data_IF_251804308876
#
_entry.id   IF_251804308876
#
_cell.length_a   1.000
_cell.length_b   1.000
_cell.length_c   1.000
_cell.angle_alpha   90.00
_cell.angle_beta   90.00
_cell.angle_gamma   90.00
#
_symmetry.space_group_name_H-M   'P 1'
#
loop_
_entity.id
_entity.type
_entity.pdbx_description
1 polymer ?
#
# COMPACT_ATOMS: atom_id res chain seq x y z
N UNK A 1 16.82 -6.95 7.16
CA UNK A 1 17.24 -7.92 6.13
C UNK A 1 18.74 -6.52 5.24
N UNK A 2 19.68 -7.67 5.24
CA UNK A 2 21.11 -6.07 4.63
C UNK A 2 20.79 -6.10 3.23
N UNK A 3 21.55 -5.30 2.62
CA UNK A 3 21.26 -4.70 1.38
C UNK A 3 22.92 -4.38 0.96
N UNK A 4 23.41 -5.29 -0.07
CA UNK A 4 24.68 -4.70 -1.20
C UNK A 4 24.95 -3.52 -1.58
N UNK A 5 26.41 -2.87 -1.29
CA UNK A 5 26.64 -1.70 -2.10
C UNK A 5 26.08 -1.90 -3.40
N UNK A 6 25.32 -0.66 -4.36
CA UNK A 6 25.06 -1.11 -5.34
C UNK A 6 23.94 -1.36 -5.63
N UNK A 7 22.91 -2.34 -4.94
CA UNK A 7 21.44 -2.60 -4.21
C UNK A 7 20.36 -1.60 -4.59
N UNK A 8 19.29 -1.68 -4.94
CA UNK A 8 18.13 -1.32 -4.46
C UNK A 8 17.70 -1.41 -2.90
N UNK A 9 16.81 -0.51 -2.18
CA UNK A 9 16.70 -0.76 -0.93
C UNK A 9 15.45 -1.40 -0.81
N UNK A 10 16.26 -2.49 0.27
CA UNK A 10 15.26 -4.23 0.38
C UNK A 10 13.53 -3.72 0.46
N UNK A 11 13.08 -2.24 0.73
CA UNK A 11 11.85 -1.92 1.07
C UNK A 11 10.54 -1.70 -0.67
N UNK A 12 11.85 -1.63 -1.45
CA UNK A 12 11.60 -1.86 -3.08
C UNK A 12 11.38 -3.06 -3.62
N UNK A 13 11.56 -4.36 -2.51
CA UNK A 13 10.67 -5.76 -3.27
C UNK A 13 8.99 -5.70 -2.93
N UNK A 14 8.48 -4.04 -1.94
CA UNK A 14 7.21 -4.39 -2.24
C UNK A 14 6.43 -3.54 -2.70
N UNK A 15 7.51 -2.53 -3.80
CA UNK A 15 7.02 -1.28 -3.77
C UNK A 15 6.18 -1.82 -5.49
N UNK A 16 5.45 -0.74 -5.68
CA UNK A 16 5.00 -0.60 -6.95
C UNK A 16 5.90 -1.45 -8.49
N UNK A 17 5.06 -2.36 -9.52
CA UNK A 17 5.92 -2.40 -10.09
C UNK A 17 6.59 -1.66 -11.41
N UNK A 18 6.35 -0.63 -11.41
CA UNK A 18 6.71 0.71 -12.23
C UNK A 18 7.26 1.87 -11.01
N UNK A 19 7.86 1.43 -10.12
CA UNK A 19 8.20 2.40 -8.80
C UNK A 19 10.22 2.05 -9.29
N UNK A 20 10.61 3.29 -9.70
CA UNK A 20 12.21 3.20 -9.45
C UNK A 20 12.74 2.81 -11.53
N UNK A 21 13.80 2.75 -11.14
CA UNK A 21 14.38 2.33 -12.53
C UNK A 21 14.14 0.95 -12.86
N UNK A 22 13.91 0.67 -14.10
CA UNK A 22 13.62 -1.27 -14.70
C UNK A 22 14.84 -1.93 -14.44
N UNK A 23 15.87 -1.39 -14.31
CA UNK A 23 17.14 -2.11 -14.25
C UNK A 23 17.40 -2.39 -12.78
N UNK A 24 16.51 -1.42 -11.83
CA UNK A 24 16.72 -1.63 -10.26
C UNK A 24 16.19 -2.61 -9.66
N UNK A 25 17.13 -4.16 -8.62
CA UNK A 25 16.34 -4.79 -8.45
C UNK A 25 17.40 -4.86 -6.58
N UNK A 26 17.03 -5.64 -5.49
CA UNK A 26 17.51 -5.85 -4.59
C UNK A 26 18.14 -6.89 -5.11
N UNK A 27 19.75 -6.86 -4.30
CA UNK A 27 20.23 -7.92 -3.91
C UNK A 27 21.02 -7.82 -2.66
N UNK A 28 21.06 -9.19 -2.22
CA UNK A 28 21.80 -9.40 -0.25
C UNK A 28 23.53 -9.27 -0.80
N UNK A 29 24.35 -9.27 0.39
CA UNK A 29 25.30 -9.01 0.36
C UNK A 29 26.28 -10.35 -0.34
N UNK A 30 26.92 -10.74 -1.05
CA UNK A 30 27.63 -11.62 -1.29
C UNK A 30 28.07 -13.09 -0.20
N UNK A 31 28.30 -12.29 1.16
CA UNK A 31 28.45 -13.00 2.03
C UNK A 31 27.26 -13.54 2.74
N UNK A 32 25.93 -13.73 2.29
CA UNK A 32 24.78 -13.56 2.38
C UNK A 32 24.42 -14.70 1.81
N UNK A 33 24.14 -16.29 2.58
CA UNK A 33 23.40 -17.39 1.64
C UNK A 33 21.98 -17.46 1.91
N UNK A 34 21.32 -16.78 3.07
CA UNK A 34 20.25 -17.39 3.51
C UNK A 34 19.50 -15.87 4.11
N UNK A 35 18.28 -15.44 3.51
CA UNK A 35 17.23 -14.06 3.88
C UNK A 35 16.45 -14.50 4.10
N UNK A 36 15.59 -14.22 5.19
CA UNK A 36 14.51 -14.22 5.74
C UNK A 36 13.54 -12.92 5.75
N UNK A 37 12.47 -12.56 4.98
CA UNK A 37 11.32 -12.17 4.56
C UNK A 37 10.33 -11.58 5.86
N UNK A 38 9.83 -11.03 5.81
CA UNK A 38 8.51 -11.22 6.82
C UNK A 38 7.61 -10.17 6.60
N UNK A 39 6.63 -9.67 5.67
CA UNK A 39 5.84 -9.38 5.36
C UNK A 39 4.44 -9.21 6.14
N UNK A 40 4.17 -8.04 6.42
CA UNK A 40 2.81 -7.87 7.39
C UNK A 40 1.69 -7.33 6.44
N UNK A 41 0.70 -7.78 6.46
CA UNK A 41 -0.48 -7.43 5.59
C UNK A 41 -1.50 -6.29 6.79
N UNK A 42 -1.88 -5.02 5.63
CA UNK A 42 -2.62 -4.28 6.33
C UNK A 42 -3.72 -4.66 7.06
N UNK A 43 -4.35 -6.25 6.55
CA UNK A 43 -5.25 -6.67 6.95
C UNK A 43 -5.29 -7.86 7.17
N UNK A 44 -5.88 -8.68 8.05
CA UNK A 44 -6.74 -10.29 8.09
C UNK A 44 -6.60 -10.65 6.47
N UNK A 45 -6.26 -11.12 5.73
CA UNK A 45 -6.48 -11.73 4.56
C UNK A 45 -6.02 -13.36 4.46
N UNK A 46 -6.99 -13.59 3.17
CA UNK A 46 -7.05 -15.43 2.47
C UNK A 46 -6.16 -14.86 1.44
N UNK A 47 -4.91 -15.62 1.94
CA UNK A 47 -3.51 -15.33 0.57
C UNK A 47 -3.66 -17.10 -0.12
N UNK A 48 -3.74 -16.59 -1.15
CA UNK A 48 -3.67 -17.80 -1.89
C UNK A 48 -2.04 -18.22 -2.65
N UNK A 49 -1.29 -17.35 -2.62
CA UNK A 49 0.29 -17.65 -3.16
C UNK A 49 1.02 -16.33 -2.58
N UNK A 50 2.53 -16.24 -3.45
CA UNK A 50 3.28 -15.61 -3.79
C UNK A 50 3.88 -15.63 -4.90
N UNK A 51 4.01 -14.14 -5.57
CA UNK A 51 5.06 -14.44 -6.84
C UNK A 51 6.08 -13.04 -6.58
N UNK A 52 6.96 -14.06 -6.85
CA UNK A 52 8.72 -13.59 -7.04
C UNK A 52 9.10 -12.89 -8.47
N UNK A 53 9.07 -11.52 -8.48
CA UNK A 53 9.69 -10.96 -9.97
C UNK A 53 11.38 -11.55 -10.04
N UNK A 54 11.68 -11.73 -10.84
CA UNK A 54 13.51 -12.17 -11.28
C UNK A 54 13.91 -10.73 -11.60
N UNK A 55 15.00 -10.75 -10.81
CA UNK A 55 16.00 -9.66 -11.35
C UNK A 55 16.27 -9.65 -12.91
N UNK A 56 16.05 -8.17 -13.61
CA UNK A 56 16.82 -8.02 -14.95
C UNK A 56 17.98 -8.90 -15.73
N UNK A 57 18.88 -9.75 -14.89
CA UNK A 57 20.08 -10.32 -14.74
C UNK A 57 19.26 -11.98 -15.15
N UNK A 58 18.58 -11.96 -14.03
CA UNK A 58 18.02 -13.79 -14.43
C UNK A 58 18.87 -14.00 -13.67
N UNK A 59 18.30 -15.34 -13.02
CA UNK A 59 19.07 -16.28 -12.19
C UNK A 59 20.19 -17.24 -13.29
N UNK A 60 20.89 -18.16 -12.61
CA UNK A 60 21.97 -19.11 -12.84
C UNK A 60 21.87 -19.97 -12.15
N UNK A 61 22.84 -21.19 -12.23
CA UNK A 61 22.98 -22.32 -11.87
C UNK A 61 23.57 -22.08 -9.93
N UNK A 62 24.25 -21.11 -10.00
CA UNK A 62 25.00 -20.82 -8.82
C UNK A 62 24.19 -20.22 -7.86
N UNK A 63 23.15 -18.98 -8.28
CA UNK A 63 22.41 -17.93 -7.75
C UNK A 63 20.79 -17.92 -7.78
N UNK A 64 20.24 -19.38 -7.87
CA UNK A 64 19.18 -19.72 -7.97
C UNK A 64 19.16 -20.19 -6.68
N UNK A 65 18.10 -19.93 -5.71
CA UNK A 65 17.52 -20.00 -4.48
C UNK A 65 16.63 -21.11 -4.41
N UNK A 66 16.73 -22.23 -3.45
CA UNK A 66 15.87 -22.91 -2.20
C UNK A 66 14.39 -21.80 -1.84
N UNK A 67 13.71 -21.62 -2.03
CA UNK A 67 12.09 -20.64 -1.41
C UNK A 67 11.67 -21.32 -0.30
N UNK A 68 11.56 -20.65 0.50
CA UNK A 68 10.08 -21.35 1.77
C UNK A 68 9.56 -20.55 2.15
N UNK A 69 8.30 -21.02 2.20
CA UNK A 69 7.03 -19.85 2.36
C UNK A 69 6.14 -20.09 4.15
N UNK A 70 5.94 -19.40 4.92
CA UNK A 70 5.43 -19.37 5.70
C UNK A 70 4.34 -18.59 5.88
N UNK A 71 3.21 -18.50 6.90
CA UNK A 71 2.25 -17.71 6.89
C UNK A 71 1.79 -17.80 8.53
N UNK A 72 1.49 -16.96 9.02
CA UNK A 72 1.30 -16.99 10.50
C UNK A 72 0.34 -15.74 10.87
N UNK A 73 -0.79 -15.61 12.40
CA UNK A 73 -1.15 -14.22 12.40
C UNK A 73 -0.36 -13.66 13.75
N UNK A 74 0.63 -13.97 14.59
CA UNK A 74 1.83 -13.66 15.40
C UNK A 74 3.10 -13.74 14.42
N UNK A 75 3.96 -13.38 15.19
CA UNK A 75 5.60 -12.86 15.41
C UNK A 75 6.15 -14.04 15.71
N UNK A 76 5.55 -15.33 16.32
CA UNK A 76 6.13 -16.22 17.19
C UNK A 76 6.44 -17.59 16.02
N UNK A 77 7.69 -17.81 16.03
CA UNK A 77 8.58 -18.67 15.14
C UNK A 77 7.56 -20.05 15.08
N UNK A 78 6.86 -20.59 16.21
CA UNK A 78 6.38 -21.44 16.49
C UNK A 78 5.06 -21.86 16.09
N UNK A 79 3.96 -20.60 15.26
CA UNK A 79 3.13 -20.24 15.05
C UNK A 79 2.78 -20.20 13.46
N UNK A 80 4.05 -20.73 12.75
CA UNK A 80 4.27 -20.45 11.26
C UNK A 80 3.61 -22.29 10.51
N UNK A 81 2.63 -21.62 10.10
CA UNK A 81 2.60 -22.75 9.03
C UNK A 81 3.41 -23.23 7.41
N UNK A 82 3.95 -23.89 7.30
CA UNK A 82 4.89 -24.12 6.28
C UNK A 82 3.57 -24.24 4.86
N UNK A 83 3.67 -23.31 4.31
CA UNK A 83 2.78 -23.24 2.97
C UNK A 83 3.51 -24.13 2.04
N UNK A 84 4.85 -24.07 1.70
CA UNK A 84 5.78 -24.83 0.90
C UNK A 84 6.87 -24.80 0.57
N UNK A 85 7.73 -25.68 -0.38
CA UNK A 85 9.20 -25.48 -0.57
C UNK A 85 9.46 -25.05 -1.74
N UNK A 86 9.92 -24.53 -2.67
CA UNK A 86 10.13 -24.06 -4.04
C UNK A 86 11.88 -24.79 -4.32
N UNK A 87 12.26 -25.12 -5.53
CA UNK A 87 13.46 -25.40 -5.66
C UNK A 87 13.70 -24.36 -6.90
N UNK A 88 14.35 -23.17 -7.09
CA UNK A 88 14.44 -22.38 -8.57
C UNK A 88 15.44 -23.04 -9.36
N UNK A 89 16.31 -23.86 -8.77
CA UNK A 89 17.28 -24.69 -9.76
C UNK A 89 16.53 -25.34 -10.42
N UNK A 90 15.87 -26.39 -9.76
CA UNK A 90 14.89 -27.72 -10.45
C UNK A 90 14.22 -27.02 -11.46
N UNK A 91 13.24 -25.59 -10.85
CA UNK A 91 12.48 -24.79 -12.19
C UNK A 91 13.29 -24.13 -13.33
N UNK A 92 14.59 -24.04 -13.32
CA UNK A 92 15.39 -23.13 -13.88
C UNK A 92 15.64 -24.89 -14.94
N UNK A 93 16.17 -26.20 -14.57
CA UNK A 93 16.39 -26.98 -15.24
C UNK A 93 15.48 -27.50 -16.64
N UNK A 94 14.16 -27.07 -16.11
CA UNK A 94 12.83 -27.73 -16.51
C UNK A 94 12.30 -26.36 -17.46
N UNK A 95 12.15 -24.96 -17.18
CA UNK A 95 12.43 -24.09 -17.61
C UNK A 95 13.40 -23.18 -18.02
N UNK A 96 13.88 -22.56 -19.79
CA UNK A 96 15.31 -21.65 -19.34
C UNK A 96 14.79 -20.45 -19.66
N UNK A 97 12.96 -19.76 -19.09
CA UNK A 97 12.86 -18.36 -19.37
C UNK A 97 13.11 -18.13 -17.83
N UNK A 98 13.81 -18.45 -16.98
CA UNK A 98 14.15 -17.86 -15.83
C UNK A 98 15.81 -17.43 -15.66
N UNK A 99 16.56 -18.03 -17.14
CA UNK A 99 17.97 -18.05 -17.07
C UNK A 99 18.60 -16.65 -17.73
N UNK A 100 19.27 -16.12 -17.51
CA UNK A 100 20.30 -15.07 -18.62
C UNK A 100 19.92 -13.81 -18.20
N UNK A 101 20.39 -13.37 -18.81
CA UNK A 101 19.91 -11.03 -18.72
C UNK A 101 18.77 -11.15 -19.58
N UNK A 102 18.03 -10.29 -19.36
CA UNK A 102 16.67 -10.00 -20.04
C UNK A 102 17.17 -9.36 -21.84
N UNK A 103 16.84 -9.55 -22.53
CA UNK A 103 17.08 -9.26 -23.81
C UNK A 103 17.08 -7.72 -24.27
N UNK A 104 18.03 -7.07 -24.81
CA UNK A 104 17.59 -5.45 -24.82
C UNK A 104 16.81 -5.49 -25.99
N UNK A 105 15.42 -4.31 -25.85
CA UNK A 105 14.29 -4.59 -26.37
C UNK A 105 13.16 -5.22 -25.96
N UNK A 106 12.94 -5.62 -25.33
CA UNK A 106 11.65 -6.30 -24.53
C UNK A 106 10.76 -5.41 -23.66
N UNK A 107 10.93 -4.02 -23.89
CA UNK A 107 10.62 -3.01 -22.87
C UNK A 107 9.15 -2.98 -22.93
N UNK A 108 8.45 -3.55 -23.32
CA UNK A 108 6.75 -3.65 -23.59
C UNK A 108 6.46 -5.42 -23.51
N UNK A 109 7.12 -6.17 -22.80
CA UNK A 109 6.89 -7.21 -22.78
C UNK A 109 6.90 -7.36 -21.03
N UNK A 110 5.89 -8.52 -20.47
CA UNK A 110 5.57 -9.07 -19.32
C UNK A 110 7.28 -9.31 -18.40
N UNK A 111 7.25 -8.82 -17.57
CA UNK A 111 8.18 -9.16 -16.37
C UNK A 111 8.72 -10.56 -15.83
N UNK A 112 9.45 -11.54 -16.47
CA UNK A 112 10.02 -12.71 -15.55
C UNK A 112 9.49 -12.87 -13.93
N UNK A 113 8.97 -13.87 -13.89
CA UNK A 113 8.49 -14.03 -12.82
C UNK A 113 8.33 -15.65 -12.54
N UNK A 114 8.28 -16.09 -11.18
CA UNK A 114 8.00 -17.51 -10.56
C UNK A 114 6.83 -16.89 -9.73
N UNK A 115 5.57 -18.02 -9.60
CA UNK A 115 4.45 -18.29 -9.16
C UNK A 115 4.94 -19.37 -8.07
N UNK A 116 5.10 -19.17 -6.82
CA UNK A 116 4.53 -20.02 -5.39
C UNK A 116 3.03 -19.97 -5.07
N UNK A 117 2.42 -20.80 -5.93
CA UNK A 117 0.89 -21.48 -5.38
C UNK A 117 0.43 -22.31 -4.01
N UNK A 118 -0.14 -21.52 -3.03
CA UNK A 118 -0.56 -22.10 -2.07
C UNK A 118 -1.65 -23.52 -2.11
N UNK A 119 -1.56 -24.45 -1.33
CA UNK A 119 -2.47 -25.96 -1.89
C UNK A 119 -3.73 -25.37 -1.80
N UNK A 120 -4.10 -24.54 -0.49
CA UNK A 120 -5.37 -23.93 -0.41
C UNK A 120 -5.22 -22.61 0.35
N UNK A 121 -6.30 -21.84 0.26
CA UNK A 121 -5.98 -20.32 0.57
C UNK A 121 -6.03 -20.47 1.75
N UNK A 122 -4.95 -19.67 2.78
CA UNK A 122 -5.03 -19.33 4.22
C UNK A 122 -5.33 -17.91 4.54
N UNK A 123 -6.01 -18.21 5.59
CA UNK A 123 -6.21 -17.12 6.61
C UNK A 123 -5.37 -16.16 7.24
N UNK A 124 -4.45 -15.10 6.88
CA UNK A 124 -2.80 -14.85 7.69
C UNK A 124 -3.05 -13.65 7.97
N UNK A 125 -2.02 -13.29 8.73
CA UNK A 125 -1.84 -11.45 8.83
C UNK A 125 -0.19 -11.26 8.20
N UNK A 126 0.26 -12.46 8.37
CA UNK A 126 2.07 -12.52 8.08
C UNK A 126 2.50 -13.10 7.70
N UNK A 127 3.08 -13.03 6.11
CA UNK A 127 4.12 -14.06 5.73
C UNK A 127 4.99 -13.67 5.65
N UNK A 128 5.88 -15.30 5.84
CA UNK A 128 7.49 -15.17 6.09
C UNK A 128 7.76 -15.85 4.59
N UNK A 129 9.11 -15.53 4.16
CA UNK A 129 9.61 -15.72 2.95
C UNK A 129 10.77 -16.28 3.27
N UNK A 130 11.27 -17.42 3.04
CA UNK A 130 12.95 -17.45 3.02
C UNK A 130 13.72 -17.85 1.87
N UNK A 131 14.65 -17.30 1.27
CA UNK A 131 15.58 -17.42 0.21
C UNK A 131 17.30 -18.20 0.41
N UNK A 132 17.42 -19.45 0.25
CA UNK A 132 18.72 -19.70 0.67
C UNK A 132 19.41 -20.37 -1.07
N UNK A 133 20.29 -19.94 -0.65
CA UNK A 133 21.45 -20.61 -1.84
C UNK A 133 21.83 -21.66 -1.41
N UNK A 134 22.05 -23.12 -2.44
CA UNK A 134 22.42 -24.36 -1.66
C UNK A 134 24.41 -24.08 -1.34
N UNK A 135 24.85 -24.23 -0.69
CA UNK A 135 26.12 -24.17 -0.40
C UNK A 135 26.53 -25.03 -1.46
N UNK A 136 27.90 -25.39 -2.34
CA UNK A 136 28.84 -26.01 -3.05
C UNK A 136 28.80 -27.09 -2.20
N UNK A 137 28.28 -28.84 -2.43
CA UNK A 137 28.85 -29.85 -1.36
C UNK A 137 27.41 -30.09 -0.49
N UNK A 138 26.09 -29.50 -0.29
CA UNK A 138 25.02 -29.62 -0.04
C UNK A 138 23.74 -30.00 -0.74
N UNK A 139 23.99 -31.28 -1.28
CA UNK A 139 23.13 -31.89 -1.97
C UNK A 139 21.98 -32.45 -1.03
N UNK A 140 20.73 -31.52 -1.46
CA UNK A 140 19.52 -32.18 -0.10
C UNK A 140 18.88 -33.37 -0.80
N UNK A 141 19.44 -34.67 -0.33
CA UNK A 141 18.66 -35.98 -0.25
C UNK A 141 17.44 -35.60 -0.34
N UNK A 142 16.61 -36.21 -1.71
CA UNK A 142 15.63 -36.58 -1.73
C UNK A 142 15.15 -37.93 -0.94
N UNK A 143 14.23 -38.04 -0.15
CA UNK A 143 14.07 -39.29 0.35
C UNK A 143 12.89 -39.88 -0.36
N UNK A 144 13.72 -40.39 -1.22
CA UNK A 144 13.20 -41.48 -2.61
C UNK A 144 14.27 -42.16 -2.68
N UNK A 145 14.30 -43.81 -2.35
CA UNK A 145 15.33 -44.55 -2.56
C UNK A 145 16.69 -44.57 -3.17
N UNK A 146 17.70 -44.82 -2.00
CA UNK A 146 18.98 -45.65 -1.83
C UNK A 146 19.73 -44.97 -0.69
N UNK A 147 19.17 -45.88 -0.24
CA UNK A 147 20.49 -45.18 1.19
C UNK A 147 21.93 -45.67 0.90
N UNK A 148 23.46 -44.48 0.59
CA UNK A 148 24.35 -45.38 0.63
C UNK A 148 25.11 -44.89 2.35
N UNK A 149 25.01 -46.06 3.30
CA UNK A 149 25.43 -46.04 4.76
C UNK A 149 27.49 -45.58 4.62
N UNK A 150 27.69 -44.88 4.31
CA UNK A 150 29.39 -44.44 4.32
C UNK A 150 29.50 -43.75 4.23
N UNK A 151 29.33 -42.38 3.63
CA UNK A 151 29.99 -40.63 3.72
C UNK A 151 29.56 -40.17 5.18
N UNK A 152 30.54 -40.48 6.37
CA UNK A 152 30.72 -39.64 7.05
C UNK A 152 32.65 -39.53 7.28
N UNK A 153 32.79 -38.51 6.65
CA UNK A 153 34.53 -37.62 7.37
C UNK A 153 34.20 -36.45 6.68
N UNK A 154 33.74 -35.62 7.58
CA UNK A 154 33.55 -33.68 7.19
C UNK A 154 34.46 -33.71 8.60
N UNK A 155 35.86 -33.01 8.28
CA UNK A 155 37.08 -32.96 8.48
C UNK A 155 36.57 -31.17 8.93
N UNK A 156 36.77 -30.88 10.20
CA UNK A 156 36.78 -29.89 11.08
C UNK A 156 37.57 -28.56 10.49
N UNK A 157 39.20 -28.98 10.47
CA UNK A 157 40.06 -28.31 10.36
C UNK A 157 40.83 -28.01 8.35
N UNK A 158 39.57 -28.41 7.99
CA UNK A 158 40.18 -27.54 6.55
C UNK A 158 40.22 -26.80 6.32
N UNK A 159 41.33 -25.27 6.38
CA UNK A 159 41.12 -24.63 5.77
C UNK A 159 41.30 -24.29 4.22
N UNK A 160 40.31 -23.17 3.58
CA UNK A 160 40.10 -23.30 2.54
C UNK A 160 41.36 -22.70 1.69
N UNK A 161 42.06 -24.04 0.77
CA UNK A 161 43.34 -23.32 0.00
C UNK A 161 42.84 -23.32 -1.17
N UNK A 162 42.96 -22.13 -1.51
CA UNK A 162 42.66 -21.65 -2.76
C UNK A 162 44.01 -22.12 -3.86
N UNK A 163 43.03 -22.95 -4.46
CA UNK A 163 44.01 -23.74 -5.46
C UNK A 163 43.63 -22.91 -7.05
N UNK A 164 44.24 -21.67 -7.45
CA UNK A 164 44.01 -21.25 -8.48
C UNK A 164 43.81 -22.22 -9.92
N UNK A 165 42.41 -22.58 -10.07
CA UNK A 165 42.63 -23.10 -12.08
C UNK A 165 42.73 -22.10 -12.97
N UNK A 166 43.85 -22.06 -13.38
CA UNK A 166 43.81 -20.80 -14.47
C UNK A 166 42.56 -21.26 -15.81
N UNK A 167 41.83 -20.33 -16.01
CA UNK A 167 41.26 -19.95 -17.71
C UNK A 167 39.86 -20.33 -16.87
N UNK A 168 39.27 -19.08 -17.16
CA UNK A 168 37.37 -18.93 -17.22
C UNK A 168 37.14 -17.54 -16.59
N UNK A 169 36.49 -16.43 -17.58
CA UNK A 169 36.09 -15.36 -17.35
C UNK A 169 35.07 -14.83 -16.49
N UNK A 170 35.47 -14.34 -15.66
CA UNK A 170 34.40 -13.40 -14.52
C UNK A 170 34.01 -14.42 -13.65
N UNK A 171 34.11 -14.75 -12.54
CA UNK A 171 34.05 -15.13 -11.34
C UNK A 171 32.54 -14.40 -10.69
N UNK A 172 31.28 -15.15 -10.83
CA UNK A 172 30.02 -14.59 -10.93
C UNK A 172 29.96 -14.67 -9.80
N UNK A 173 30.03 -13.83 -8.41
CA UNK A 173 29.54 -13.75 -7.17
C UNK A 173 28.23 -14.38 -6.97
N UNK A 174 28.09 -14.97 -6.66
CA UNK A 174 26.35 -15.77 -6.00
C UNK A 174 26.00 -15.43 -5.20
N UNK A 175 25.00 -14.06 -5.51
CA UNK A 175 24.00 -13.27 -4.28
C UNK A 175 22.41 -13.99 -4.55
N UNK A 176 22.06 -13.61 -3.38
CA UNK A 176 20.67 -13.58 -3.44
C UNK A 176 19.75 -12.17 -3.90
N UNK A 177 19.00 -12.37 -4.98
CA UNK A 177 18.23 -11.05 -5.57
C UNK A 177 17.19 -11.36 -6.15
N UNK A 178 16.49 -9.92 -6.05
CA UNK A 178 15.21 -10.43 -6.41
C UNK A 178 14.80 -8.68 -6.92
N UNK A 179 14.23 -8.75 -8.40
CA UNK A 179 12.95 -7.66 -8.65
C UNK A 179 11.79 -6.95 -7.44
N UNK A 180 10.72 -8.15 -7.37
CA UNK A 180 9.71 -7.77 -6.50
C UNK A 180 8.95 -8.88 -5.71
N UNK A 181 8.27 -8.75 -4.64
CA UNK A 181 7.70 -9.67 -4.45
C UNK A 181 6.22 -9.11 -3.76
N UNK A 182 5.54 -10.59 -4.21
CA UNK A 182 3.58 -9.97 -4.60
C UNK A 182 3.18 -11.01 -4.04
N UNK A 183 2.11 -10.80 -3.40
CA UNK A 183 1.27 -11.21 -2.33
C UNK A 183 -0.25 -11.61 -2.89
N UNK A 184 -0.46 -12.52 -3.31
CA UNK A 184 -2.15 -12.67 -3.99
C UNK A 184 -3.11 -13.16 -2.77
N UNK A 185 -3.99 -12.64 -2.25
CA UNK A 185 -5.55 -12.75 -1.63
C UNK A 185 -5.72 -11.95 -1.52
N UNK A 186 -6.78 -11.61 -0.50
CA UNK A 186 -8.26 -11.01 -1.19
C UNK A 186 -8.06 -10.82 1.02
N UNK A 187 -7.93 -9.20 1.09
CA UNK A 187 -8.05 -8.45 2.37
C UNK A 187 -9.64 -9.23 2.64
N UNK A 188 -9.94 -9.51 4.19
CA UNK A 188 -11.29 -9.97 4.55
C UNK A 188 -11.66 -8.43 4.99
N UNK A 189 -12.58 -8.00 4.61
CA UNK A 189 -13.46 -6.71 4.44
C UNK A 189 -14.12 -6.83 5.97
N UNK A 190 -13.65 -6.57 6.65
CA UNK A 190 -14.60 -6.34 8.47
C UNK A 190 -16.07 -6.01 7.64
N UNK A 191 -16.90 -6.46 8.14
CA UNK A 191 -18.43 -6.21 8.12
C UNK A 191 -18.45 -5.44 9.10
N UNK A 192 -18.47 -3.86 8.81
CA UNK A 192 -18.78 -2.82 10.07
C UNK A 192 -20.16 -2.87 8.98
N UNK A 193 -21.52 -2.57 10.20
CA UNK A 193 -22.88 -2.44 9.90
C UNK A 193 -23.90 -4.10 9.21
N UNK A 194 -24.11 -5.22 9.85
CA UNK A 194 -25.23 -5.25 9.78
C UNK A 194 -25.04 -6.22 11.44
N UNK A 195 -25.09 -5.60 12.49
CA UNK A 195 -25.66 -5.40 14.17
C UNK A 195 -25.52 -4.58 15.01
N UNK A 196 -25.74 -3.31 14.37
CA UNK A 196 -26.40 -2.32 15.10
C UNK A 196 -28.03 -2.86 15.27
N UNK A 197 -28.65 -3.56 16.28
CA UNK A 197 -29.78 -4.37 16.60
C UNK A 197 -29.55 -5.10 17.83
N UNK A 198 -28.98 -5.45 18.96
CA UNK A 198 -29.61 -6.38 19.78
C UNK A 198 -29.50 -5.66 21.12
N UNK A 199 -30.63 -5.48 21.86
CA UNK A 199 -30.83 -5.27 23.38
C UNK A 199 -29.95 -4.38 24.35
N UNK A 200 -30.80 -3.28 24.13
CA UNK A 200 -30.57 -2.60 25.57
C UNK A 200 -31.23 -3.22 26.95
N UNK A 201 -29.82 -3.16 27.87
CA UNK A 201 -30.46 -3.73 29.03
C UNK A 201 -30.38 -2.86 29.95
N UNK A 202 -30.96 -1.72 30.87
CA UNK A 202 -30.93 -0.72 32.01
C UNK A 202 -31.01 -1.47 33.12
N UNK A 203 -29.67 -1.56 33.46
CA UNK A 203 -29.33 -1.67 34.94
C UNK A 203 -27.93 -2.55 35.50
N UNK A 204 -27.31 -1.42 35.63
CA UNK A 204 -26.35 -1.85 36.92
C UNK A 204 -25.11 0.06 36.62
N UNK A 205 -25.39 0.91 36.34
CA UNK A 205 -24.90 1.95 36.29
C UNK A 205 -23.89 2.09 37.30
N UNK A 206 -22.51 1.72 37.66
CA UNK A 206 -21.28 1.75 38.12
C UNK A 206 -21.24 3.11 38.46
N UNK A 207 -21.09 3.92 39.51
CA UNK A 207 -20.82 5.10 40.00
C UNK A 207 -19.44 6.20 40.00
N UNK A 208 -18.88 4.76 39.29
CA UNK A 208 -17.72 5.15 39.43
C UNK A 208 -16.68 5.32 38.24
N UNK A 209 -17.81 5.75 37.00
CA UNK A 209 -17.45 6.27 35.78
C UNK A 209 -17.65 7.91 35.32
N UNK A 210 -17.62 8.48 36.44
CA UNK A 210 -18.62 9.93 36.30
C UNK A 210 -17.17 11.11 36.56
N UNK A 211 -16.16 10.62 37.43
CA UNK A 211 -15.03 11.50 37.83
C UNK A 211 -13.74 11.79 37.14
N UNK A 212 -13.65 10.33 36.18
CA UNK A 212 -12.53 10.11 34.99
C UNK A 212 -12.95 10.26 33.36
N UNK A 213 -14.02 10.91 33.06
CA UNK A 213 -14.20 11.27 31.59
C UNK A 213 -13.39 12.79 32.07
N UNK A 214 -12.65 13.15 31.50
CA UNK A 214 -12.04 14.20 30.20
C UNK A 214 -13.05 14.44 29.80
N UNK A 215 -13.69 15.92 30.07
CA UNK A 215 -14.67 16.60 29.06
C UNK A 215 -14.84 16.15 27.90
N UNK A 216 -16.00 15.79 26.93
CA UNK A 216 -15.49 15.21 25.77
C UNK A 216 -16.39 16.33 25.20
N UNK A 217 -15.21 17.15 24.92
CA UNK A 217 -15.56 18.21 23.81
C UNK A 217 -16.24 17.80 22.63
N UNK A 218 -17.31 18.28 22.42
CA UNK A 218 -17.50 18.33 20.96
C UNK A 218 -17.48 18.92 20.21
N UNK A 219 -17.60 18.96 18.76
CA UNK A 219 -17.36 19.39 17.60
C UNK A 219 -18.64 19.97 17.07
N UNK A 220 -18.19 21.44 17.31
CA UNK A 220 -19.79 22.13 16.94
C UNK A 220 -19.31 23.07 15.23
N UNK A 221 -20.30 23.17 14.38
CA UNK A 221 -20.01 24.06 13.21
C UNK A 221 -19.73 25.24 13.48
N UNK A 222 -19.03 26.14 13.11
CA UNK A 222 -18.73 27.55 12.88
C UNK A 222 -19.60 28.46 11.57
N UNK A 223 -20.17 29.18 12.18
CA UNK A 223 -20.91 30.21 11.23
C UNK A 223 -19.90 30.70 10.13
N UNK A 224 -20.28 30.70 9.00
CA UNK A 224 -19.28 31.07 7.28
C UNK A 224 -19.90 32.23 6.74
N UNK A 225 -19.75 33.82 6.98
CA UNK A 225 -20.28 34.71 6.38
C UNK A 225 -20.57 34.66 4.54
N UNK A 226 -19.29 34.03 4.13
CA UNK A 226 -19.65 33.95 2.86
C UNK A 226 -18.48 32.74 2.01
N UNK A 227 -18.93 32.33 0.72
CA UNK A 227 -18.12 31.24 0.55
C UNK A 227 -18.13 31.94 -1.15
N UNK A 228 -16.43 31.72 -1.53
CA UNK A 228 -16.14 31.84 -2.95
C UNK A 228 -15.69 30.54 -3.68
N UNK A 229 -16.43 30.21 -4.38
CA UNK A 229 -15.75 28.94 -5.47
C UNK A 229 -14.55 29.49 -6.33
N UNK A 230 -13.67 28.86 -6.95
CA UNK A 230 -12.19 29.04 -7.44
C UNK A 230 -11.80 28.09 -8.51
N UNK A 231 -11.04 28.28 -10.09
CA UNK A 231 -10.77 26.94 -10.45
C UNK A 231 -11.60 25.57 -10.45
N UNK A 232 -12.57 26.24 -11.44
CA UNK A 232 -13.61 25.69 -11.37
C UNK A 232 -13.92 24.23 -10.57
N UNK A 233 -14.63 25.04 -9.42
CA UNK A 233 -15.11 24.75 -8.33
C UNK A 233 -13.62 23.71 -7.47
N UNK A 234 -12.38 23.62 -7.96
CA UNK A 234 -11.69 23.38 -6.70
C UNK A 234 -10.45 23.95 -6.00
N UNK A 235 -11.17 25.05 -5.57
CA UNK A 235 -10.87 26.08 -4.81
C UNK A 235 -12.23 26.50 -4.15
N UNK A 236 -12.30 26.47 -2.65
CA UNK A 236 -12.58 26.98 -2.02
C UNK A 236 -12.39 28.14 -1.19
N UNK A 237 -12.84 29.41 -1.06
CA UNK A 237 -11.84 30.09 -0.25
C UNK A 237 -13.85 30.19 0.97
N UNK A 238 -13.66 30.10 2.15
CA UNK A 238 -14.48 30.80 3.30
C UNK A 238 -13.85 32.02 4.09
N UNK A 239 -15.13 32.66 4.07
CA UNK A 239 -15.07 33.84 5.19
C UNK A 239 -15.34 33.85 6.28
N UNK A 240 -14.86 33.61 7.47
CA UNK A 240 -15.29 34.26 8.46
C UNK A 240 -15.38 35.31 9.73
N UNK A 241 -16.66 35.25 10.32
CA UNK A 241 -17.04 36.84 11.40
C UNK A 241 -15.33 36.58 12.30
N UNK A 242 -15.18 38.62 12.38
CA UNK A 242 -14.15 38.30 13.36
C UNK A 242 -14.47 38.21 14.82
N UNK A 243 -15.24 37.83 15.54
CA UNK A 243 -16.49 36.83 16.24
C UNK A 243 -16.09 35.29 16.46
N UNK A 244 -15.61 35.22 15.27
CA UNK A 244 -15.31 33.29 15.20
C UNK A 244 -14.60 33.08 16.22
N UNK A 245 -15.01 31.60 16.73
CA UNK A 245 -14.45 31.17 17.81
C UNK A 245 -13.09 30.30 16.66
N UNK A 246 -11.98 30.05 17.72
CA UNK A 246 -10.88 29.26 17.24
C UNK A 246 -11.17 28.03 16.84
N UNK A 247 -10.87 27.75 15.29
CA UNK A 247 -11.11 26.54 14.12
C UNK A 247 -10.19 25.54 14.71
N UNK A 248 -10.70 24.38 15.44
CA UNK A 248 -10.19 23.09 15.14
C UNK A 248 -10.13 22.49 14.35
N UNK A 249 -10.72 22.79 13.00
CA UNK A 249 -10.63 21.36 12.15
C UNK A 249 -11.97 22.18 11.43
N UNK A 250 -12.32 20.41 10.14
CA UNK A 250 -13.20 20.64 8.79
C UNK A 250 -13.34 19.00 8.56
N UNK A 251 -14.50 19.27 8.78
CA UNK A 251 -15.50 18.16 7.90
C UNK A 251 -15.45 18.26 6.61
N UNK A 252 -15.09 17.28 5.58
CA UNK A 252 -15.20 16.96 4.74
C UNK A 252 -15.99 16.03 4.22
N UNK A 253 -17.32 16.81 3.47
CA UNK A 253 -18.24 15.47 2.89
C UNK A 253 -17.53 14.57 1.82
N UNK A 254 -17.13 13.37 1.52
CA UNK A 254 -16.62 12.81 0.48
C UNK A 254 -17.40 12.85 -0.80
N UNK A 255 -16.14 13.51 -1.76
CA UNK A 255 -16.97 13.12 -3.34
C UNK A 255 -17.66 12.25 -3.78
N UNK A 256 -19.08 12.71 -4.45
CA UNK A 256 -19.71 11.66 -5.47
C UNK A 256 -18.90 10.68 -5.97
N UNK A 257 -19.09 9.25 -5.69
CA UNK A 257 -18.61 8.43 -6.59
C UNK A 257 -17.55 8.76 -8.20
N UNK A 258 -16.46 9.69 -7.94
CA UNK A 258 -15.49 9.35 -8.56
C UNK A 258 -14.19 7.94 -8.90
N UNK A 259 -15.18 7.46 -10.20
CA UNK A 259 -14.19 6.30 -10.12
C UNK A 259 -12.49 7.09 -10.92
N UNK A 260 -11.86 6.34 -10.68
CA UNK A 260 -10.18 6.48 -11.31
C UNK A 260 -10.82 5.95 -12.95
N UNK A 261 -10.37 7.02 -13.68
CA UNK A 261 -10.49 6.92 -15.12
C UNK A 261 -9.21 5.86 -15.66
N UNK A 262 -9.51 4.99 -16.44
CA UNK A 262 -8.60 4.19 -16.25
C UNK A 262 -8.43 4.43 -18.23
N UNK A 263 -8.08 5.31 -18.93
CA UNK A 263 -7.26 5.68 -20.05
C UNK A 263 -5.96 4.63 -20.15
N UNK A 264 -6.20 3.27 -20.58
CA UNK A 264 -5.42 2.74 -21.07
C UNK A 264 -6.73 1.60 -21.83
N UNK A 265 -6.89 1.85 -22.93
CA UNK A 265 -7.14 0.86 -24.34
C UNK A 265 -6.17 -0.26 -23.62
N UNK A 266 -6.90 -1.29 -23.54
CA UNK A 266 -6.13 -2.64 -23.16
C UNK A 266 -5.58 -2.69 -24.64
N UNK A 267 -3.80 -2.87 -24.23
CA UNK A 267 -3.13 -3.37 -25.75
C UNK A 267 -3.80 -4.77 -26.46
N UNK A 268 -4.58 -4.44 -27.48
CA UNK A 268 -5.05 -5.85 -28.11
C UNK A 268 -3.58 -5.79 -28.67
N UNK A 269 -3.18 -6.69 -28.35
CA UNK A 269 -2.23 -7.96 -29.17
C UNK A 269 -2.28 -9.32 -27.79
N UNK A 270 -2.37 -10.06 -27.76
CA UNK A 270 -1.91 -11.31 -26.90
C UNK A 270 -3.09 -11.22 -25.87
N UNK A 271 -3.82 -12.10 -26.28
CA UNK A 271 -4.68 -12.80 -25.04
C UNK A 271 -3.59 -13.93 -25.21
N UNK A 272 -2.87 -14.32 -24.26
CA UNK A 272 -2.31 -16.09 -23.68
C UNK A 272 -3.10 -16.06 -22.44
N UNK A 273 -3.95 -17.35 -22.50
CA UNK A 273 -5.16 -17.95 -21.63
C UNK A 273 -4.19 -18.16 -20.27
N UNK A 274 -3.43 -18.30 -20.21
CA UNK A 274 -2.58 -18.21 -18.69
C UNK A 274 -2.13 -17.31 -17.92
N UNK A 275 -2.51 -15.39 -18.66
CA UNK A 275 -2.62 -14.39 -17.90
C UNK A 275 -4.09 -13.92 -17.45
N UNK A 276 -4.36 -14.26 -16.53
CA UNK A 276 -5.71 -13.35 -16.07
C UNK A 276 -5.47 -11.73 -15.87
N UNK A 277 -6.18 -11.08 -16.55
CA UNK A 277 -6.65 -10.11 -16.67
C UNK A 277 -6.32 -9.15 -14.87
N UNK A 278 -5.92 -10.06 -14.24
CA UNK A 278 -5.41 -9.53 -13.09
C UNK A 278 -4.10 -8.52 -13.19
N UNK A 279 -3.43 -8.80 -14.28
CA UNK A 279 -2.11 -7.90 -13.70
C UNK A 279 -2.21 -6.69 -14.42
N UNK A 280 -3.51 -6.57 -15.27
CA UNK A 280 -3.69 -4.79 -16.12
C UNK A 280 -4.36 -4.03 -14.81
N UNK A 281 -5.49 -4.83 -14.18
CA UNK A 281 -6.36 -4.00 -13.14
C UNK A 281 -5.01 -3.34 -11.72
N UNK A 282 -3.99 -3.45 -11.90
CA UNK A 282 -3.07 -3.12 -10.91
C UNK A 282 -1.72 -1.96 -11.44
N UNK A 283 -2.38 -1.33 -12.32
CA UNK A 283 -1.23 -1.04 -13.60
C UNK A 283 -1.26 0.60 -12.96
N UNK A 284 -2.44 1.22 -12.24
CA UNK A 284 -3.11 2.44 -12.12
C UNK A 284 -2.22 2.83 -11.16
N UNK A 285 -1.02 3.52 -11.31
CA UNK A 285 -1.09 4.40 -9.59
C UNK A 285 -2.52 4.93 -9.42
N UNK A 286 -2.97 4.44 -8.08
CA UNK A 286 -4.20 5.16 -8.06
C UNK A 286 -4.13 6.67 -7.68
N UNK A 287 -5.13 7.20 -8.71
CA UNK A 287 -4.77 8.77 -8.12
C UNK A 287 -5.17 9.39 -7.31
N UNK A 288 -3.98 9.99 -6.61
CA UNK A 288 -3.85 10.65 -5.06
C UNK A 288 -4.84 11.64 -5.04
N UNK A 289 -5.82 12.14 -4.44
CA UNK A 289 -6.11 13.66 -4.10
C UNK A 289 -5.99 13.82 -2.74
N UNK A 290 -5.12 15.15 -2.75
CA UNK A 290 -4.71 16.25 -1.72
C UNK A 290 -5.63 17.53 -1.70
N UNK A 291 -5.77 17.31 -0.23
CA UNK A 291 -6.52 19.07 0.35
C UNK A 291 -5.74 19.65 0.98
N UNK A 292 -5.14 20.89 -0.37
CA UNK A 292 -4.20 21.27 0.87
C UNK A 292 -4.91 22.94 1.71
N UNK A 293 -4.96 23.33 2.94
CA UNK A 293 -5.47 23.77 3.74
C UNK A 293 -4.48 25.39 3.76
N UNK A 294 -4.67 26.83 3.14
CA UNK A 294 -4.54 27.66 3.89
C UNK A 294 -5.67 28.87 4.47
N UNK A 295 -4.25 29.63 5.36
CA UNK A 295 -5.35 30.62 5.99
C UNK A 295 -4.78 31.53 5.77
N UNK A 296 -5.56 32.94 6.38
CA UNK A 296 -4.70 34.41 6.07
C UNK A 296 -4.35 34.97 6.99
N UNK A 297 -2.59 34.95 6.97
CA UNK A 297 -2.13 35.66 8.59
C UNK A 297 -2.12 37.13 8.57
N UNK A 298 -2.02 37.71 9.78
CA UNK A 298 -2.21 39.04 10.04
C UNK A 298 -1.73 40.12 9.26
N UNK A 299 -0.57 39.46 8.44
CA UNK A 299 0.35 40.01 7.16
C UNK A 299 -0.35 40.12 6.06
N UNK A 300 -1.71 39.91 5.60
CA UNK A 300 -2.34 39.75 4.13
C UNK A 300 -1.91 38.90 3.63
N UNK A 301 -1.20 37.54 4.05
CA UNK A 301 -0.41 36.31 3.12
C UNK A 301 -0.98 35.52 3.69
N UNK A 302 -1.68 34.97 2.59
CA UNK A 302 -1.53 32.99 2.82
C UNK A 302 -0.76 32.31 2.90
N UNK A 303 -0.57 31.71 4.33
CA UNK A 303 -0.11 30.16 4.44
C UNK A 303 -0.34 29.18 4.76
N UNK A 304 -0.05 27.89 4.17
CA UNK A 304 -0.26 26.67 3.98
C UNK A 304 0.05 26.07 5.48
N UNK A 305 -0.83 25.47 6.18
CA UNK A 305 -1.33 24.83 7.38
C UNK A 305 -1.40 23.81 7.53
N UNK A 306 -1.64 23.22 6.29
CA UNK A 306 -1.89 20.96 6.22
C UNK A 306 -1.84 20.74 4.37
N UNK A 307 -1.70 20.06 4.79
CA UNK A 307 -2.06 18.61 3.04
C UNK A 307 -2.30 17.84 3.18
N UNK A 308 -3.53 17.14 3.24
CA UNK A 308 -4.05 16.43 3.95
C UNK A 308 -4.71 15.26 2.89
N UNK A 309 -4.13 13.50 2.61
CA UNK A 309 -4.31 13.08 1.95
C UNK A 309 -5.75 12.36 2.04
N UNK A 310 -6.59 12.39 1.29
CA UNK A 310 -8.49 11.91 0.94
C UNK A 310 -7.55 10.78 0.56
N UNK A 311 -8.67 9.64 1.42
CA UNK A 311 -8.42 8.59 1.27
C UNK A 311 -10.10 8.23 0.73
N UNK A 312 -9.73 7.01 0.22
CA UNK A 312 -11.02 6.17 -0.70
C UNK A 312 -12.23 6.00 0.12
N UNK A 313 -13.10 6.90 -0.45
CA UNK A 313 -14.87 6.38 0.63
C UNK A 313 -15.71 6.82 0.09
N UNK A 314 -16.91 6.30 0.44
CA UNK A 314 -18.45 5.98 -0.13
C UNK A 314 -18.95 7.79 -0.29
N UNK A 315 -19.61 8.13 -1.00
CA UNK A 315 -19.98 9.43 -1.56
C UNK A 315 -20.71 9.50 0.06
N UNK A 316 -20.44 11.19 0.53
CA UNK A 316 -21.76 11.28 1.41
C UNK A 316 -20.74 10.81 2.76
N UNK A 317 -20.08 10.30 3.02
CA UNK A 317 -19.17 9.84 4.07
C UNK A 317 -18.82 10.97 4.77
N UNK A 318 -19.10 11.14 5.94
CA UNK A 318 -18.11 12.38 6.70
C UNK A 318 -16.83 11.94 7.30
N UNK A 319 -15.68 13.01 6.36
CA UNK A 319 -14.31 12.94 7.11
C UNK A 319 -14.18 14.08 7.76
N UNK A 320 -13.14 13.68 9.20
CA UNK A 320 -12.93 14.82 9.97
C UNK A 320 -11.67 14.92 9.96
N UNK A 321 -10.71 16.16 9.54
CA UNK A 321 -9.62 17.00 9.87
C UNK A 321 -9.24 17.76 10.30
N UNK A 322 -8.62 17.19 12.03
CA UNK A 322 -7.97 18.08 12.84
C UNK A 322 -6.83 18.95 12.60
N UNK A 323 -7.02 20.48 12.64
CA UNK A 323 -6.02 20.95 12.36
C UNK A 323 -4.79 21.04 13.85
N UNK A 324 -3.18 21.00 13.45
CA UNK A 324 -2.50 20.66 14.29
C UNK A 324 -2.53 21.73 15.83
N UNK A 325 -3.15 22.75 15.64
CA UNK A 325 -3.04 24.06 16.44
C UNK A 325 -4.47 24.63 16.06
N UNK A 326 -4.86 25.11 17.48
CA UNK A 326 -6.10 25.72 17.00
C UNK A 326 -5.99 27.36 16.37
N UNK A 327 -7.00 27.51 15.55
CA UNK A 327 -6.45 28.56 14.10
C UNK A 327 -7.67 29.58 14.66
N UNK A 328 -7.30 31.44 14.85
CA UNK A 328 -7.98 32.25 14.41
C UNK A 328 -7.75 32.86 13.09
N UNK A 329 -8.64 33.11 12.26
CA UNK A 329 -8.79 33.36 10.55
C UNK A 329 -10.03 33.97 10.36
N UNK A 330 -9.82 34.91 9.63
CA UNK A 330 -10.95 36.05 8.89
C UNK A 330 -11.02 35.14 7.45
N UNK A 331 -10.11 34.15 6.93
CA UNK A 331 -10.21 33.47 5.41
C UNK A 331 -9.57 32.32 5.57
N UNK A 332 -10.30 30.98 4.97
CA UNK A 332 -9.31 30.08 4.90
C UNK A 332 -9.49 29.09 3.59
N UNK A 333 -8.55 28.78 2.81
CA UNK A 333 -8.66 28.53 1.55
C UNK A 333 -8.49 26.99 1.68
N UNK A 334 -9.45 26.25 0.48
CA UNK A 334 -9.31 24.81 0.70
C UNK A 334 -8.96 24.33 -0.91
N UNK A 335 -7.70 24.00 -1.25
CA UNK A 335 -7.75 23.83 -2.25
C UNK A 335 -7.30 22.52 -2.86
N UNK A 336 -7.80 21.49 -3.33
CA UNK A 336 -8.05 20.34 -4.40
C UNK A 336 -6.87 20.20 -5.50
N UNK A 337 -6.18 19.19 -5.09
CA UNK A 337 -4.33 18.85 -5.51
C UNK A 337 -4.63 17.40 -5.98
N UNK A 338 -3.56 17.24 -6.93
CA UNK A 338 -3.39 15.67 -7.58
C UNK A 338 -4.13 15.64 -8.75
N UNK A 339 -3.99 14.39 -8.78
CA UNK A 339 -4.46 13.78 -10.78
C UNK A 339 -5.73 13.98 -10.92
N UNK A 340 -6.15 15.09 -10.12
CA UNK A 340 -7.77 15.54 -10.94
C UNK A 340 -7.98 15.11 -12.10
N UNK A 341 -7.17 14.89 -13.02
CA UNK A 341 -7.85 14.68 -14.49
C UNK A 341 -8.20 12.97 -14.37
N UNK A 342 -7.61 12.86 -14.27
CA UNK A 342 -7.49 11.05 -13.89
C UNK A 342 -8.88 10.60 -13.05
N UNK A 343 -9.98 11.31 -13.10
CA UNK A 343 -11.00 11.04 -12.54
C UNK A 343 -12.44 11.42 -13.23
N UNK A 344 -13.30 10.45 -13.22
CA UNK A 344 -14.92 10.91 -14.11
C UNK A 344 -15.45 10.47 -12.94
N UNK A 345 -16.70 11.01 -13.60
CA UNK A 345 -17.97 11.19 -12.82
C UNK A 345 -18.56 9.53 -13.02
N UNK A 346 -19.30 9.05 -12.31
CA UNK A 346 -20.07 7.79 -12.63
C UNK A 346 -21.17 7.81 -13.25
N UNK A 347 -21.91 7.29 -14.58
CA UNK A 347 -22.43 7.31 -15.52
C UNK A 347 -24.00 7.45 -15.10
N UNK A 348 -23.96 6.60 -14.11
CA UNK A 348 -25.46 6.33 -13.15
C UNK A 348 -25.81 7.41 -12.74
N UNK A 349 -24.69 8.34 -11.90
CA UNK A 349 -25.57 10.13 -11.76
C UNK A 349 -25.48 11.15 -12.63
N UNK A 350 -25.43 10.89 -14.23
CA UNK A 350 -25.47 12.02 -14.83
C UNK A 350 -26.63 12.21 -15.32
N UNK A 351 -27.04 13.29 -14.88
CA UNK A 351 -27.95 14.08 -15.29
C UNK A 351 -28.32 14.54 -16.66
N UNK A 352 -29.37 14.51 -17.13
CA UNK A 352 -29.34 14.54 -18.96
C UNK A 352 -29.47 16.10 -19.00
N UNK A 353 -29.34 17.05 -18.13
CA UNK A 353 -28.85 18.45 -18.38
C UNK A 353 -27.95 19.30 -18.65
N UNK A 354 -27.14 19.44 -19.47
CA UNK A 354 -26.16 20.65 -20.01
C UNK A 354 -24.90 19.85 -20.30
N UNK A 355 -24.51 19.88 -21.62
CA UNK A 355 -23.16 20.40 -22.28
C UNK A 355 -22.60 21.37 -21.73
N UNK A 356 -22.21 20.59 -20.71
CA UNK A 356 -20.82 22.03 -19.79
C UNK A 356 -19.20 20.34 -20.70
N UNK A 357 -18.33 20.81 -21.72
CA UNK A 357 -17.45 20.55 -22.36
C UNK A 357 -16.07 20.81 -20.84
N UNK A 358 -16.29 20.32 -19.68
CA UNK A 358 -15.21 19.97 -18.74
C UNK A 358 -14.72 19.46 -18.27
N UNK A 359 -13.10 18.83 -19.31
CA UNK A 359 -12.58 17.83 -18.99
C UNK A 359 -12.63 17.25 -17.82
N UNK A 360 -12.79 17.79 -17.14
CA UNK A 360 -12.91 17.22 -15.55
C UNK A 360 -14.50 17.23 -14.53
N UNK A 361 -13.67 16.19 -13.69
CA UNK A 361 -15.35 15.51 -13.20
C UNK A 361 -16.21 16.21 -12.35
N UNK A 362 -17.36 16.99 -12.40
CA UNK A 362 -18.02 17.47 -11.43
C UNK A 362 -18.34 17.55 -10.35
N UNK A 363 -18.40 15.58 -9.54
CA UNK A 363 -18.02 15.50 -8.54
C UNK A 363 -16.69 15.77 -7.88
N UNK A 364 -15.77 16.28 -8.22
CA UNK A 364 -14.67 17.01 -7.70
C UNK A 364 -15.16 18.01 -6.74
N UNK A 365 -16.33 18.93 -7.03
CA UNK A 365 -15.83 20.04 -6.51
C UNK A 365 -16.21 20.43 -5.11
N UNK A 366 -15.59 21.30 -4.77
CA UNK A 366 -15.67 21.54 -3.18
C UNK A 366 -17.14 21.83 -2.66
N UNK A 367 -17.90 22.58 -3.51
CA UNK A 367 -19.16 22.99 -3.21
C UNK A 367 -20.08 22.35 -2.30
N UNK A 368 -20.40 23.29 -1.09
CA UNK A 368 -21.19 22.77 -0.33
C UNK A 368 -20.07 21.42 0.64
N UNK A 369 -19.06 20.88 0.26
CA UNK A 369 -18.50 19.47 0.84
C UNK A 369 -17.75 19.75 2.13
N UNK A 370 -17.05 21.25 2.79
CA UNK A 370 -16.36 21.42 3.66
C UNK A 370 -17.13 22.38 4.74
N UNK A 371 -17.59 21.89 5.95
CA UNK A 371 -17.85 22.09 6.83
C UNK A 371 -16.85 22.63 8.31
N UNK A 372 -15.90 24.04 8.77
CA UNK A 372 -15.78 23.79 9.49
C UNK A 372 -15.95 23.71 11.11
N UNK A 373 -15.37 23.17 12.47
CA UNK A 373 -15.35 23.21 13.55
C UNK A 373 -15.03 23.94 14.41
N UNK A 374 -15.11 23.77 15.70
CA UNK A 374 -14.77 23.71 17.02
C UNK A 374 -14.71 23.14 17.92
N UNK A 375 -14.38 22.92 19.20
CA UNK A 375 -13.96 22.36 19.98
C UNK A 375 -14.52 22.95 21.25
N UNK A 376 -16.30 22.38 21.81
CA UNK A 376 -16.84 23.59 22.77
C UNK A 376 -17.07 22.61 24.23
N UNK A 377 -17.65 23.05 25.19
CA UNK A 377 -17.91 21.95 26.25
C UNK A 377 -19.54 22.05 26.29
N UNK A 378 -20.51 20.90 25.82
CA UNK A 378 -21.98 20.83 25.85
C UNK A 378 -22.76 22.34 26.51
N UNK A 379 -21.93 22.51 27.66
CA UNK A 379 -22.73 23.64 28.28
C UNK A 379 -22.04 24.99 28.58
N UNK A 380 -21.47 24.94 27.17
CA UNK A 380 -21.18 26.48 26.81
C UNK A 380 -21.57 27.01 25.74
N UNK A 381 -22.89 25.88 25.27
CA UNK A 381 -23.47 26.57 23.90
C UNK A 381 -24.50 27.47 24.15
N UNK A 382 -24.78 27.86 25.55
CA UNK A 382 -25.91 28.77 25.70
C UNK A 382 -25.29 30.33 25.21
N UNK A 383 -24.13 30.50 24.95
CA UNK A 383 -23.30 32.01 24.58
C UNK A 383 -23.20 31.65 22.76
N UNK A 384 -23.61 30.74 21.94
CA UNK A 384 -23.28 30.83 20.57
C UNK A 384 -24.79 30.05 20.24
N UNK A 385 -25.97 30.85 20.28
CA UNK A 385 -27.07 30.33 19.65
C UNK A 385 -27.31 29.95 18.43
N UNK A 386 -26.89 29.73 17.57
CA UNK A 386 -27.90 28.73 16.19
C UNK A 386 -26.66 27.77 15.57
N UNK A 387 -25.93 26.77 16.31
CA UNK A 387 -25.20 26.12 15.72
C UNK A 387 -25.66 24.29 15.98
N UNK A 388 -26.23 23.63 14.73
CA UNK A 388 -26.62 22.43 14.54
C UNK A 388 -25.31 21.76 14.93
N UNK A 389 -25.05 20.62 15.93
CA UNK A 389 -23.76 19.48 15.88
C UNK A 389 -23.85 18.78 14.49
N UNK A 390 -22.73 18.45 14.13
CA UNK A 390 -21.91 18.60 12.81
C UNK A 390 -21.93 16.79 12.50
#
# INVERSE_FOLDING_TARGET
VETAANSAPFLSLLAPFNYGSRLSYWKAPSSVTSVEFGIVLGNISDVSGVTLIVSPCGYSMADAPTVQIWASNKIHKEERSLMGKWDLQSMIKGSSDLCGPEKPGTEHKVPRHVKFLFKSSIRCRIIWISLRLQRPGSSSINIGSDFNLLSLDENPFAQETRRASFGGSAESESCLHAKRILVFGNPIRKEMDVNLNSYQSPDKLNLTGFMERTPQLNRFKVPIEAERLMDNDLVLEQYLSPASPLLAGFRLDVFSAIKPRVTHSPLSDVHNPHFSSIFDDRYINPAVLYLQVSVLQENHTMVIIGEYRLPEARAGTPMYFDFPRQIQSRRISFKLLGDVAAFTDDPSEQDDSGTRISPLAVGLSLSNRIKLYYYADPYDLGKWASLTAV
#
